data_IF_183457785718
#
_entry.id   IF_183457785718
#
_cell.length_a   1.000
_cell.length_b   1.000
_cell.length_c   1.000
_cell.angle_alpha   90.00
_cell.angle_beta   90.00
_cell.angle_gamma   90.00
#
_symmetry.space_group_name_H-M   'P 1'
#
loop_
_entity.id
_entity.type
_entity.pdbx_description
1 polymer ?
#
# COMPACT_ATOMS: atom_id res chain seq x y z
N UNK A 1 22.30 -23.86 -7.64
CA UNK A 1 23.24 -22.71 -8.51
C UNK A 1 21.96 -20.90 -8.76
N UNK A 2 21.72 -20.55 -7.69
CA UNK A 2 21.38 -19.50 -7.77
C UNK A 2 22.46 -18.18 -8.46
N UNK A 3 22.11 -17.76 -9.65
CA UNK A 3 23.09 -16.88 -10.59
C UNK A 3 23.04 -15.53 -9.94
N UNK A 4 24.20 -15.54 -9.64
CA UNK A 4 24.52 -13.80 -9.00
C UNK A 4 24.47 -13.22 -9.83
N UNK A 5 23.04 -12.54 -10.31
CA UNK A 5 22.77 -11.72 -10.99
C UNK A 5 23.74 -10.17 -10.56
N UNK A 6 24.22 -10.20 -10.60
CA UNK A 6 25.54 -8.65 -10.56
C UNK A 6 24.42 -7.38 -10.52
N UNK A 7 24.16 -6.42 -9.52
CA UNK A 7 23.46 -5.76 -9.16
C UNK A 7 23.14 -4.66 -10.47
N UNK A 8 22.14 -4.96 -10.86
CA UNK A 8 21.71 -3.93 -12.61
C UNK A 8 20.91 -2.78 -11.28
N UNK A 9 21.66 -1.81 -11.66
CA UNK A 9 21.33 -0.63 -11.32
C UNK A 9 19.54 -0.22 -10.85
N UNK A 10 18.87 -0.10 -10.30
CA UNK A 10 17.17 -0.35 -10.55
C UNK A 10 16.56 0.88 -11.34
N UNK A 11 16.08 0.16 -11.90
CA UNK A 11 15.43 0.77 -13.21
C UNK A 11 14.67 2.10 -12.63
N UNK A 12 14.37 3.60 -13.09
CA UNK A 12 14.12 4.47 -12.99
C UNK A 12 12.10 4.37 -12.23
N UNK A 13 12.02 3.59 -12.57
CA UNK A 13 10.32 3.02 -12.26
C UNK A 13 10.54 2.24 -11.02
N UNK A 14 11.31 1.35 -10.75
CA UNK A 14 11.75 1.50 -9.33
C UNK A 14 11.88 1.81 -8.30
N UNK A 15 12.84 3.14 -8.80
CA UNK A 15 12.83 4.27 -7.84
C UNK A 15 11.91 4.88 -7.12
N UNK A 16 11.08 5.27 -8.52
CA UNK A 16 10.08 5.87 -8.09
C UNK A 16 9.15 5.05 -7.55
N UNK A 17 8.67 3.81 -7.49
CA UNK A 17 7.32 2.85 -6.71
C UNK A 17 8.49 2.86 -5.30
N UNK A 18 9.57 2.90 -5.31
CA UNK A 18 10.49 2.30 -3.92
C UNK A 18 10.01 3.84 -2.99
N UNK A 19 10.40 5.08 -3.90
CA UNK A 19 10.00 6.69 -3.20
C UNK A 19 8.53 6.62 -2.74
N UNK A 20 7.57 6.05 -3.72
CA UNK A 20 6.17 6.36 -2.99
C UNK A 20 6.09 5.16 -1.71
N UNK A 21 6.38 3.82 -2.04
CA UNK A 21 6.43 3.23 -0.61
C UNK A 21 7.03 4.01 0.58
N UNK A 22 8.26 4.29 0.41
CA UNK A 22 9.07 5.50 1.65
C UNK A 22 8.22 6.12 2.15
N UNK A 23 7.42 7.35 1.33
CA UNK A 23 6.18 8.07 1.62
C UNK A 23 5.58 7.46 2.72
N UNK A 24 4.95 6.32 2.41
CA UNK A 24 3.94 5.38 2.60
C UNK A 24 4.96 5.20 4.22
N UNK A 25 5.91 5.08 4.24
CA UNK A 25 6.34 4.39 5.67
C UNK A 25 6.38 6.07 6.51
N UNK A 26 6.83 6.71 6.04
CA UNK A 26 7.04 8.14 6.68
C UNK A 26 5.55 8.16 7.39
N UNK A 27 4.58 8.09 6.52
CA UNK A 27 2.93 8.41 6.72
C UNK A 27 2.72 7.48 7.77
N UNK A 28 2.98 6.36 7.81
CA UNK A 28 2.84 5.42 8.96
C UNK A 28 3.47 6.32 10.16
N UNK A 29 4.64 6.13 10.62
CA UNK A 29 5.46 6.80 11.65
C UNK A 29 5.03 7.74 12.18
N UNK A 30 4.98 9.05 11.39
CA UNK A 30 3.75 9.78 11.93
C UNK A 30 2.53 10.23 12.10
N UNK A 31 2.07 9.25 11.43
CA UNK A 31 0.30 8.70 12.02
C UNK A 31 0.28 8.12 13.82
N UNK A 32 1.76 7.52 13.70
CA UNK A 32 1.72 6.21 15.08
C UNK A 32 2.19 7.28 16.40
N UNK A 33 3.15 8.38 15.61
CA UNK A 33 3.51 9.40 16.82
C UNK A 33 2.00 9.86 17.06
N UNK A 34 1.29 10.72 16.44
CA UNK A 34 -0.01 11.13 16.53
C UNK A 34 -0.76 10.09 17.10
N UNK A 35 -1.05 8.90 17.04
CA UNK A 35 -1.52 7.87 17.95
C UNK A 35 -0.98 8.05 19.29
N UNK A 36 0.15 7.84 19.76
CA UNK A 36 0.90 7.65 20.74
C UNK A 36 0.58 9.30 21.64
N UNK A 37 0.69 10.44 20.88
CA UNK A 37 0.67 11.41 21.96
C UNK A 37 -1.07 11.52 22.22
N UNK A 38 -2.18 11.45 21.25
CA UNK A 38 -3.57 11.40 21.43
C UNK A 38 -3.77 11.07 22.49
N UNK A 39 -3.28 9.92 22.47
CA UNK A 39 -3.29 8.58 23.91
C UNK A 39 -2.94 8.92 25.19
N UNK A 40 -1.74 9.50 25.01
CA UNK A 40 -1.31 9.92 26.08
C UNK A 40 -1.96 11.18 26.62
N UNK A 41 -1.82 11.97 25.80
CA UNK A 41 -3.20 13.14 26.25
C UNK A 41 -4.08 13.07 26.90
N UNK A 42 -4.76 12.11 26.70
CA UNK A 42 -6.19 11.09 27.17
C UNK A 42 -5.78 10.35 28.73
N UNK A 43 -4.96 9.90 28.81
CA UNK A 43 -4.28 8.66 29.70
C UNK A 43 -4.24 9.86 31.27
N UNK A 44 -4.65 9.11 32.03
CA UNK A 44 -4.99 9.69 33.46
C UNK A 44 -3.97 10.69 33.76
N UNK A 45 -2.38 10.68 33.16
CA UNK A 45 -1.41 10.81 33.66
C UNK A 45 -1.20 12.68 33.41
N UNK A 46 -2.14 13.05 32.04
CA UNK A 46 -2.46 14.32 31.73
C UNK A 46 -3.70 14.58 31.70
N UNK A 47 -4.52 13.92 31.80
CA UNK A 47 -6.35 14.61 31.87
C UNK A 47 -6.70 15.69 30.93
N UNK A 48 -6.46 15.40 29.94
CA UNK A 48 -6.36 16.61 28.57
C UNK A 48 -7.26 15.64 27.96
N UNK A 49 -8.15 16.50 26.74
CA UNK A 49 -8.83 16.00 25.85
C UNK A 49 -7.65 15.83 24.90
N UNK A 50 -7.56 14.32 23.93
CA UNK A 50 -6.75 14.09 23.24
C UNK A 50 -6.97 14.92 22.05
N UNK A 51 -6.09 14.50 20.65
CA UNK A 51 -6.19 15.25 19.16
C UNK A 51 -7.40 15.41 18.81
N UNK A 52 -8.61 16.21 18.72
CA UNK A 52 -9.37 15.98 17.98
C UNK A 52 -9.52 16.04 16.70
N UNK A 53 -10.03 15.16 16.21
CA UNK A 53 -10.19 14.10 14.95
C UNK A 53 -9.19 13.29 14.66
N UNK A 54 -8.56 12.96 15.46
CA UNK A 54 -7.45 11.78 15.51
C UNK A 54 -7.69 10.42 14.72
N UNK A 55 -8.70 10.09 15.10
CA UNK A 55 -9.92 8.73 14.61
C UNK A 55 -10.03 9.10 12.84
N UNK A 56 -10.93 10.14 12.42
CA UNK A 56 -10.47 10.05 10.98
C UNK A 56 -9.15 10.74 10.43
N UNK A 57 -8.40 11.18 10.70
CA UNK A 57 -7.21 11.11 10.15
C UNK A 57 -6.20 9.92 10.25
N UNK A 58 -6.22 9.22 11.53
CA UNK A 58 -6.11 7.69 11.29
C UNK A 58 -6.85 6.72 10.47
N UNK A 59 -7.96 6.91 9.86
CA UNK A 59 -8.67 6.27 8.76
C UNK A 59 -8.12 6.80 7.92
N UNK A 60 -7.87 8.03 7.22
CA UNK A 60 -7.82 8.32 6.26
C UNK A 60 -6.03 8.09 5.92
N UNK A 61 -5.23 8.04 6.99
CA UNK A 61 -3.60 8.26 6.52
C UNK A 61 -3.21 6.67 6.45
N UNK A 62 -4.37 5.92 7.22
CA UNK A 62 -3.31 3.84 7.16
C UNK A 62 -3.90 3.62 5.75
N UNK A 63 -5.27 4.24 5.39
CA UNK A 63 -5.53 3.78 3.94
C UNK A 63 -4.70 4.44 2.85
N UNK A 64 -4.32 5.52 2.81
CA UNK A 64 -3.10 6.31 2.28
C UNK A 64 -2.02 5.73 1.96
N UNK A 65 -1.50 5.17 3.24
CA UNK A 65 -0.08 4.14 3.69
C UNK A 65 -0.28 2.76 3.03
N UNK A 66 -1.44 1.73 2.80
CA UNK A 66 -1.78 0.96 2.22
C UNK A 66 -1.58 0.98 1.03
N UNK A 67 -2.23 1.95 0.32
CA UNK A 67 -2.11 2.15 -0.73
C UNK A 67 -1.06 2.72 -1.74
N UNK A 68 0.17 3.43 -0.86
CA UNK A 68 1.39 3.59 -0.98
C UNK A 68 2.33 2.74 -1.23
N UNK A 69 1.83 1.43 -0.64
CA UNK A 69 2.68 0.35 -0.23
C UNK A 69 2.72 -0.94 -1.68
N UNK A 70 1.35 -0.55 -2.46
CA UNK A 70 1.29 -1.27 -3.03
C UNK A 70 1.43 -1.75 -4.47
N UNK A 71 2.32 -0.53 -4.84
CA UNK A 71 3.14 -0.47 -6.05
C UNK A 71 4.21 -1.73 -6.08
N UNK A 72 4.80 -1.31 -4.77
CA UNK A 72 5.90 -2.01 -4.57
C UNK A 72 5.62 -3.69 -3.93
N UNK A 73 4.33 -3.84 -3.22
CA UNK A 73 4.35 -5.42 -3.24
C UNK A 73 3.94 -6.28 -4.38
N UNK A 74 3.42 -5.31 -5.71
CA UNK A 74 3.01 -5.69 -7.07
C UNK A 74 4.54 -6.28 -7.31
N UNK A 75 5.33 -5.49 -7.78
CA UNK A 75 6.71 -5.13 -8.27
C UNK A 75 7.65 -6.76 -7.77
N UNK A 76 7.56 -6.63 -6.30
CA UNK A 76 8.09 -8.03 -5.96
C UNK A 76 7.34 -9.13 -5.55
N UNK A 77 6.07 -9.17 -6.36
CA UNK A 77 4.90 -10.26 -6.29
C UNK A 77 4.97 -10.90 -4.86
N UNK A 78 5.32 -9.78 -3.60
CA UNK A 78 4.72 -9.93 -2.42
C UNK A 78 3.21 -10.08 -1.61
N UNK A 79 2.34 -10.31 -2.49
CA UNK A 79 1.28 -10.20 -2.44
C UNK A 79 0.83 -11.51 -2.17
N UNK A 80 -0.09 -12.22 -1.11
CA UNK A 80 -0.03 -13.45 -1.12
C UNK A 80 -0.79 -14.21 -2.02
N UNK A 81 0.08 -15.13 -2.42
CA UNK A 81 -0.23 -15.74 -3.70
C UNK A 81 -1.09 -17.04 -3.06
N UNK A 82 -1.96 -18.56 -3.47
CA UNK A 82 -1.93 -19.47 -3.00
C UNK A 82 -2.03 -20.18 -4.10
N UNK A 83 -0.56 -20.51 -3.55
CA UNK A 83 -0.02 -21.50 -4.79
C UNK A 83 0.14 -22.94 -4.40
N UNK A 84 -0.67 -23.02 -2.78
CA UNK A 84 -1.07 -24.52 -2.64
C UNK A 84 -1.99 -25.56 -3.60
N UNK A 85 -2.67 -25.00 -4.35
CA UNK A 85 -3.77 -25.84 -5.70
C UNK A 85 -2.36 -25.78 -6.86
N UNK A 86 -2.16 -24.48 -7.24
CA UNK A 86 -1.07 -24.39 -8.76
C UNK A 86 0.07 -25.41 -8.81
N UNK A 87 0.69 -25.73 -7.56
CA UNK A 87 1.93 -25.98 -7.80
C UNK A 87 1.86 -27.82 -8.46
N UNK A 88 0.79 -28.39 -8.63
CA UNK A 88 0.55 -29.47 -9.51
C UNK A 88 0.19 -29.19 -10.89
N UNK A 89 0.58 -28.16 -11.25
CA UNK A 89 -0.71 -27.95 -12.58
C UNK A 89 1.34 -27.62 -13.62
N UNK A 90 1.60 -27.90 -15.08
CA UNK A 90 2.73 -27.38 -15.76
C UNK A 90 2.72 -26.23 -15.59
N UNK A 91 3.95 -25.57 -15.61
CA UNK A 91 4.53 -24.31 -15.54
C UNK A 91 4.03 -23.32 -16.75
N UNK A 92 3.09 -23.66 -17.70
CA UNK A 92 2.06 -23.05 -18.51
C UNK A 92 1.45 -22.26 -18.29
N UNK A 93 0.54 -23.26 -17.23
CA UNK A 93 -0.66 -23.08 -16.85
C UNK A 93 -0.88 -21.94 -15.69
N UNK A 94 0.21 -22.32 -15.06
CA UNK A 94 0.68 -21.38 -13.87
C UNK A 94 1.10 -20.14 -14.29
N UNK A 95 1.50 -19.84 -15.63
CA UNK A 95 1.54 -18.64 -16.22
C UNK A 95 1.10 -17.62 -16.66
N UNK A 96 -0.60 -18.52 -16.70
CA UNK A 96 -1.55 -18.00 -17.63
C UNK A 96 -2.47 -17.53 -16.71
N UNK A 97 -2.39 -18.22 -15.29
CA UNK A 97 -3.34 -17.93 -13.86
C UNK A 97 -2.79 -16.52 -13.83
N UNK A 98 -1.81 -16.46 -13.63
CA UNK A 98 -0.99 -15.65 -13.07
C UNK A 98 -1.17 -14.06 -13.98
N UNK A 99 -0.86 -14.58 -14.89
CA UNK A 99 -1.43 -13.26 -15.97
C UNK A 99 -3.21 -12.74 -15.69
N UNK A 100 -3.69 -13.68 -15.75
CA UNK A 100 -4.98 -13.32 -15.61
C UNK A 100 -5.36 -12.62 -14.49
N UNK A 101 -4.41 -13.00 -12.85
CA UNK A 101 -4.67 -12.39 -11.78
C UNK A 101 -3.88 -10.88 -12.10
N UNK A 102 -2.80 -10.77 -12.48
CA UNK A 102 -2.69 -9.70 -13.13
C UNK A 102 -3.06 -8.27 -14.03
N UNK A 103 -4.15 -9.12 -14.93
CA UNK A 103 -4.87 -8.21 -15.55
C UNK A 103 -6.33 -8.06 -14.34
N UNK A 104 -6.63 -8.80 -13.51
CA UNK A 104 -7.80 -8.52 -12.18
C UNK A 104 -7.63 -7.49 -11.50
N UNK A 105 -6.05 -7.87 -11.35
CA UNK A 105 -5.43 -6.79 -10.24
C UNK A 105 -5.85 -4.82 -10.86
N UNK A 106 -4.72 -5.29 -12.07
CA UNK A 106 -4.83 -3.73 -12.75
C UNK A 106 -6.37 -3.17 -13.13
N UNK A 107 -7.33 -4.07 -13.34
CA UNK A 107 -8.90 -3.45 -13.49
C UNK A 107 -9.16 -3.25 -12.10
N UNK A 108 -9.26 -3.50 -10.70
CA UNK A 108 -9.47 -3.55 -9.75
C UNK A 108 -9.04 -2.11 -9.16
N UNK A 109 -7.77 -1.73 -9.64
CA UNK A 109 -6.68 -0.68 -8.96
C UNK A 109 -7.32 0.55 -9.96
N UNK A 110 -7.46 0.23 -11.55
CA UNK A 110 -8.46 1.41 -12.50
C UNK A 110 -9.37 1.66 -11.86
N UNK A 111 -10.35 1.01 -11.35
CA UNK A 111 -11.01 1.18 -10.48
C UNK A 111 -11.50 1.60 -9.43
N UNK A 112 -10.29 1.74 -8.43
CA UNK A 112 -10.02 2.18 -6.96
C UNK A 112 -9.87 3.88 -7.58
N UNK A 113 -8.43 4.02 -8.56
CA UNK A 113 -8.25 5.02 -9.15
C UNK A 113 -9.42 6.18 -9.63
N UNK A 114 -10.41 5.95 -10.37
CA UNK A 114 -11.16 6.39 -10.94
C UNK A 114 -12.30 6.46 -9.60
N UNK A 115 -12.74 5.95 -8.75
CA UNK A 115 -13.45 6.11 -7.53
C UNK A 115 -13.08 7.33 -6.65
N UNK A 116 -11.40 6.97 -6.57
CA UNK A 116 -10.71 8.31 -6.09
C UNK A 116 -10.41 8.79 -6.43
N UNK A 117 -10.75 9.80 -7.96
CA UNK A 117 -10.60 11.07 -8.71
C UNK A 117 -11.56 11.91 -9.00
N UNK A 118 -13.05 10.52 -8.84
CA UNK A 118 -14.27 11.10 -8.74
C UNK A 118 -14.77 11.67 -7.40
N UNK A 119 -14.27 11.14 -6.33
CA UNK A 119 -14.49 11.62 -5.08
C UNK A 119 -13.48 12.97 -5.01
N UNK A 120 -12.35 13.00 -5.29
CA UNK A 120 -11.35 14.13 -4.89
C UNK A 120 -11.96 15.50 -5.73
N UNK A 121 -12.61 15.35 -7.37
CA UNK A 121 -13.50 15.96 -7.64
C UNK A 121 -13.97 16.55 -6.99
N UNK A 122 -15.53 16.02 -6.43
CA UNK A 122 -16.43 16.19 -5.96
C UNK A 122 -16.11 16.98 -4.35
N UNK A 123 -14.97 16.88 -3.58
CA UNK A 123 -14.55 17.40 -2.92
C UNK A 123 -14.03 18.74 -3.19
N UNK A 124 -13.28 19.21 -4.06
CA UNK A 124 -12.51 20.20 -4.78
C UNK A 124 -14.06 20.85 -5.09
N UNK A 125 -14.75 20.86 -5.82
CA UNK A 125 -16.24 21.98 -6.27
C UNK A 125 -16.88 22.38 -5.96
N UNK A 126 -16.59 22.41 -4.23
CA UNK A 126 -17.34 23.59 -3.94
C UNK A 126 -16.77 24.54 -3.38
#
# INVERSE_FOLDING_TARGET
MARDRGEAAPSAFERVVQGVALLGGVLLITLSLTVVISVTLRSDLVGSAGIPGDFELVQMATALAAFCFLPWCQLRRGNIFVDTFTLKLPERWQRRIDAVWDIVYALVMALIAWRLAVGARAAFGT
#
